data_IF_912128933557
#
_entry.id   IF_912128933557
#
_cell.length_a   1.000
_cell.length_b   1.000
_cell.length_c   1.000
_cell.angle_alpha   90.00
_cell.angle_beta   90.00
_cell.angle_gamma   90.00
#
_symmetry.space_group_name_H-M   'P 1'
#
loop_
_entity.id
_entity.type
_entity.pdbx_description
1 polymer ?
#
# COMPACT_ATOMS: atom_id res chain seq x y z
N UNK A 1 58.55 1.12 -71.37
CA UNK A 1 57.17 0.95 -71.10
C UNK A 1 57.04 0.43 -69.46
N UNK A 2 57.25 0.45 -68.40
CA UNK A 2 56.99 -0.30 -66.87
C UNK A 2 57.08 0.71 -65.98
N UNK A 3 57.21 2.28 -65.93
CA UNK A 3 57.41 3.35 -64.89
C UNK A 3 56.10 4.06 -64.58
N UNK A 4 55.16 3.78 -65.61
CA UNK A 4 53.81 5.02 -65.37
C UNK A 4 52.80 3.95 -64.58
N UNK A 5 53.07 2.50 -64.28
CA UNK A 5 51.83 2.23 -63.46
C UNK A 5 52.14 1.62 -61.80
N UNK A 6 53.26 1.91 -61.21
CA UNK A 6 53.41 2.24 -60.29
C UNK A 6 52.56 3.57 -59.23
N UNK A 7 53.14 4.81 -59.54
CA UNK A 7 52.49 5.62 -59.32
C UNK A 7 51.22 6.34 -58.47
N UNK A 8 49.97 5.59 -60.09
CA UNK A 8 48.49 5.30 -59.77
C UNK A 8 48.52 4.57 -58.11
N UNK A 9 48.57 3.56 -57.78
CA UNK A 9 49.02 2.47 -56.66
C UNK A 9 49.71 3.22 -55.11
N UNK A 10 50.49 4.69 -55.27
CA UNK A 10 50.50 5.15 -54.23
C UNK A 10 49.54 6.30 -53.94
N UNK A 11 48.32 6.78 -54.74
CA UNK A 11 47.65 7.53 -54.05
C UNK A 11 46.31 7.44 -53.38
N UNK A 12 46.21 5.80 -53.10
CA UNK A 12 44.93 5.65 -52.97
C UNK A 12 45.29 5.33 -50.98
N UNK A 13 45.88 5.16 -50.53
CA UNK A 13 46.46 5.81 -49.36
C UNK A 13 46.48 6.69 -48.36
N UNK A 14 45.97 7.89 -49.46
CA UNK A 14 45.93 9.07 -48.69
C UNK A 14 43.73 9.61 -48.38
N UNK A 15 43.10 8.57 -48.42
CA UNK A 15 41.77 8.53 -48.34
C UNK A 15 41.48 8.43 -46.72
N UNK A 16 41.28 9.02 -45.99
CA UNK A 16 40.94 9.16 -44.79
C UNK A 16 39.44 8.45 -44.93
N UNK A 17 39.98 6.98 -44.46
CA UNK A 17 38.89 5.74 -44.27
C UNK A 17 37.78 6.05 -44.22
N UNK A 18 36.52 6.40 -45.09
CA UNK A 18 35.06 6.96 -44.52
C UNK A 18 34.64 6.55 -43.98
N UNK A 19 34.21 6.67 -42.84
CA UNK A 19 33.55 5.95 -41.64
C UNK A 19 32.10 6.44 -42.48
N UNK A 20 31.87 4.91 -41.90
CA UNK A 20 30.26 4.63 -42.69
C UNK A 20 29.54 4.31 -41.55
N UNK A 21 28.83 5.59 -40.86
CA UNK A 21 27.76 5.11 -39.57
C UNK A 21 28.70 4.59 -38.36
N UNK A 22 27.69 4.18 -37.69
CA UNK A 22 27.92 3.98 -36.31
C UNK A 22 28.73 3.08 -35.89
N UNK A 23 28.51 1.75 -36.79
CA UNK A 23 29.36 0.46 -37.10
C UNK A 23 30.77 0.59 -36.80
N UNK A 24 31.60 1.44 -37.89
CA UNK A 24 32.71 1.82 -38.00
C UNK A 24 33.10 2.77 -37.42
N UNK A 25 33.00 3.70 -36.78
CA UNK A 25 32.77 4.80 -36.08
C UNK A 25 33.14 4.07 -34.89
N UNK A 26 32.62 2.85 -34.17
CA UNK A 26 32.55 2.52 -33.24
C UNK A 26 31.94 2.97 -31.80
N UNK A 27 30.95 4.09 -32.08
CA UNK A 27 30.57 5.13 -30.72
C UNK A 27 28.53 4.70 -30.51
N UNK A 28 28.71 4.43 -29.38
CA UNK A 28 27.61 4.52 -29.42
C UNK A 28 27.35 5.27 -27.51
N UNK A 29 26.57 6.32 -27.77
CA UNK A 29 26.63 7.24 -26.54
C UNK A 29 25.52 7.50 -26.24
N UNK A 30 25.07 7.39 -24.90
CA UNK A 30 24.30 7.81 -23.86
C UNK A 30 23.82 8.92 -23.89
N UNK A 31 22.31 9.54 -23.91
CA UNK A 31 21.71 10.49 -24.04
C UNK A 31 21.80 11.67 -25.43
N UNK A 32 21.95 12.80 -25.43
CA UNK A 32 21.96 13.44 -26.60
C UNK A 32 23.89 14.07 -26.63
N UNK A 33 24.71 13.87 -27.20
CA UNK A 33 26.41 14.24 -27.39
C UNK A 33 26.32 14.80 -28.79
N UNK A 34 26.88 15.77 -29.39
CA UNK A 34 27.13 16.75 -30.14
C UNK A 34 28.32 15.93 -30.83
N UNK A 35 29.05 15.63 -29.84
CA UNK A 35 30.77 14.96 -30.09
C UNK A 35 30.53 13.31 -31.01
N UNK A 36 28.83 12.78 -30.91
CA UNK A 36 28.92 11.49 -31.09
C UNK A 36 28.51 11.50 -32.60
N UNK A 37 29.20 11.71 -33.49
CA UNK A 37 28.79 11.75 -34.89
C UNK A 37 29.32 10.75 -35.21
N UNK A 38 29.27 10.75 -36.96
CA UNK A 38 30.09 9.80 -38.16
C UNK A 38 29.35 10.32 -38.95
N UNK A 39 30.23 9.62 -40.13
CA UNK A 39 29.79 10.43 -42.15
C UNK A 39 29.21 9.11 -42.51
N UNK A 40 27.81 9.82 -42.67
CA UNK A 40 26.84 8.19 -43.64
C UNK A 40 25.67 8.55 -43.90
N UNK A 41 24.78 7.63 -44.26
CA UNK A 41 22.94 7.96 -44.69
C UNK A 41 22.62 7.79 -43.43
N UNK A 42 21.59 8.94 -43.46
CA UNK A 42 20.74 8.97 -42.71
C UNK A 42 19.43 8.47 -43.09
N UNK A 43 18.27 8.21 -42.59
CA UNK A 43 17.19 7.61 -42.87
C UNK A 43 16.04 7.85 -43.46
N UNK A 44 16.26 9.53 -43.94
CA UNK A 44 16.07 10.43 -45.19
C UNK A 44 17.07 10.36 -46.28
N UNK A 45 17.78 9.11 -46.67
CA UNK A 45 18.38 9.22 -47.62
C UNK A 45 19.47 10.41 -47.77
N UNK A 46 19.73 11.28 -47.31
CA UNK A 46 20.67 12.45 -47.10
C UNK A 46 22.15 11.50 -46.60
N UNK A 47 23.12 12.29 -47.47
CA UNK A 47 24.33 11.47 -47.03
C UNK A 47 25.12 12.66 -46.25
N UNK A 48 25.80 12.41 -45.21
CA UNK A 48 26.53 13.64 -44.48
C UNK A 48 26.80 13.17 -42.88
N UNK A 49 26.80 14.08 -42.23
CA UNK A 49 27.05 13.83 -41.00
C UNK A 49 25.78 13.28 -39.93
N UNK A 50 25.89 12.29 -39.34
CA UNK A 50 24.44 11.86 -38.51
C UNK A 50 25.20 11.27 -37.46
N UNK A 51 24.34 11.20 -36.50
CA UNK A 51 24.79 10.89 -35.10
C UNK A 51 24.51 9.72 -34.48
N UNK A 52 24.96 8.92 -33.57
CA UNK A 52 25.44 8.05 -32.74
C UNK A 52 24.79 7.76 -31.81
N UNK A 53 24.14 8.57 -31.07
CA UNK A 53 23.57 9.11 -29.44
C UNK A 53 22.38 8.63 -29.28
N UNK A 54 22.12 8.08 -28.30
CA UNK A 54 20.27 7.65 -27.51
C UNK A 54 19.41 8.93 -28.12
N UNK A 55 19.83 9.80 -28.25
CA UNK A 55 19.05 10.85 -28.84
C UNK A 55 18.22 11.29 -29.97
N UNK A 56 19.25 10.99 -30.79
CA UNK A 56 19.30 10.64 -32.13
C UNK A 56 18.41 10.34 -32.84
N UNK A 57 17.19 9.05 -32.26
CA UNK A 57 16.23 9.24 -32.87
C UNK A 57 14.95 9.81 -32.64
N UNK A 58 14.74 11.21 -31.46
CA UNK A 58 14.28 11.88 -31.31
C UNK A 58 14.57 13.41 -32.59
N UNK A 59 15.74 13.27 -32.66
CA UNK A 59 15.87 14.49 -33.26
C UNK A 59 16.09 14.20 -35.04
N UNK A 60 15.63 12.68 -34.79
CA UNK A 60 15.86 12.74 -36.77
C UNK A 60 16.58 12.60 -37.36
N UNK A 61 18.08 12.50 -36.75
CA UNK A 61 19.17 12.49 -37.47
C UNK A 61 20.28 11.21 -37.08
N UNK A 62 19.56 9.91 -36.53
CA UNK A 62 20.45 9.47 -36.70
C UNK A 62 21.15 8.88 -37.73
N UNK A 63 22.31 8.17 -37.58
CA UNK A 63 22.86 6.95 -38.99
C UNK A 63 21.41 6.18 -39.09
N UNK A 64 22.02 5.35 -40.59
CA UNK A 64 21.12 4.67 -41.11
C UNK A 64 21.35 3.06 -40.29
N UNK A 65 22.76 2.84 -40.00
CA UNK A 65 22.79 1.89 -38.92
C UNK A 65 22.89 1.52 -38.12
N UNK A 66 22.66 2.55 -36.97
CA UNK A 66 22.38 2.80 -36.05
C UNK A 66 21.68 2.13 -34.94
N UNK A 67 20.98 1.59 -35.43
CA UNK A 67 19.80 0.34 -34.72
C UNK A 67 20.27 -1.10 -34.35
N UNK A 68 21.59 -1.12 -35.68
CA UNK A 68 22.23 -2.54 -35.59
C UNK A 68 23.62 -2.45 -35.31
N UNK A 69 24.13 -1.10 -35.05
CA UNK A 69 25.40 -0.86 -34.41
C UNK A 69 25.36 -0.35 -32.78
N UNK A 70 23.99 0.11 -32.62
CA UNK A 70 24.00 0.60 -31.12
C UNK A 70 22.31 -0.33 -30.79
N UNK A 71 22.88 -1.41 -30.84
CA UNK A 71 21.34 -2.15 -30.26
C UNK A 71 20.72 -1.53 -28.93
N UNK A 72 19.22 -1.38 -28.42
CA UNK A 72 18.89 -0.86 -27.78
C UNK A 72 18.35 -2.28 -26.70
N UNK A 73 19.07 -1.47 -25.45
CA UNK A 73 18.75 -2.27 -24.08
C UNK A 73 18.13 -2.01 -23.30
N UNK A 74 17.16 -3.00 -22.89
CA UNK A 74 15.53 -2.19 -21.84
C UNK A 74 16.50 -1.85 -20.84
N UNK A 75 16.09 -1.41 -19.88
CA UNK A 75 16.31 -1.49 -18.38
C UNK A 75 15.85 -3.16 -17.95
N UNK A 76 16.91 -3.12 -16.71
CA UNK A 76 16.67 -4.57 -16.20
C UNK A 76 16.70 -3.91 -14.35
N UNK A 77 15.90 -4.27 -13.61
CA UNK A 77 15.70 -4.06 -12.50
C UNK A 77 15.96 -5.54 -11.41
N UNK A 78 16.37 -5.56 -10.11
CA UNK A 78 16.33 -6.55 -9.65
C UNK A 78 14.72 -6.95 -8.82
N UNK A 79 15.36 -7.90 -7.98
CA UNK A 79 13.77 -8.06 -6.91
C UNK A 79 13.63 -7.09 -6.03
N UNK A 80 12.16 -7.24 -5.00
CA UNK A 80 12.21 -6.45 -3.96
C UNK A 80 12.96 -6.78 -2.73
N UNK A 81 12.87 -5.18 -2.15
CA UNK A 81 13.55 -5.72 -0.93
C UNK A 81 12.42 -6.19 -0.11
N UNK A 82 12.29 -6.74 1.07
CA UNK A 82 11.24 -7.31 1.93
C UNK A 82 10.80 -5.03 2.30
N UNK A 83 9.22 -5.38 2.98
CA UNK A 83 8.88 -4.41 3.08
C UNK A 83 9.38 -3.72 4.58
N UNK A 84 9.39 -2.24 4.48
CA UNK A 84 9.97 -1.68 5.91
C UNK A 84 9.01 -1.85 6.52
N UNK A 85 9.45 -1.53 7.96
CA UNK A 85 8.38 -1.14 8.97
C UNK A 85 7.59 -0.14 8.79
N UNK A 86 6.15 -0.14 9.41
CA UNK A 86 5.48 1.13 9.18
C UNK A 86 5.83 2.32 9.55
N UNK A 87 5.16 3.48 9.05
CA UNK A 87 6.28 4.91 8.49
C UNK A 87 6.18 5.32 10.57
N UNK A 88 4.97 5.09 11.19
CA UNK A 88 4.44 5.17 11.86
C UNK A 88 3.83 4.25 12.75
N UNK A 89 3.75 4.11 14.44
CA UNK A 89 3.08 3.17 15.09
C UNK A 89 1.86 3.39 15.67
N UNK A 90 1.31 2.10 15.83
CA UNK A 90 -0.53 2.95 16.41
C UNK A 90 -1.46 4.00 15.86
N UNK A 91 -0.80 3.48 14.58
CA UNK A 91 -1.61 4.48 13.34
C UNK A 91 -1.95 3.84 11.90
N UNK A 92 -2.95 3.93 11.21
CA UNK A 92 -3.09 3.60 9.80
C UNK A 92 -1.85 4.85 9.18
N UNK A 93 -0.67 3.91 8.39
CA UNK A 93 0.19 4.50 8.16
C UNK A 93 0.80 3.53 6.45
N UNK A 94 1.88 3.98 5.99
CA UNK A 94 2.40 3.40 4.88
C UNK A 94 4.12 2.68 5.34
N UNK A 95 4.18 1.74 4.19
CA UNK A 95 5.11 0.87 4.48
C UNK A 95 6.42 0.83 2.82
N UNK A 96 7.15 1.04 2.96
CA UNK A 96 7.93 0.80 1.55
C UNK A 96 8.68 -0.03 0.89
N UNK A 97 8.56 -0.70 0.24
CA UNK A 97 9.68 -1.14 -0.59
C UNK A 97 10.44 -0.47 -1.75
N UNK A 98 11.79 -1.38 -2.16
CA UNK A 98 12.75 -0.77 -3.25
C UNK A 98 12.91 -1.70 -3.83
N UNK A 99 13.38 -1.83 -5.26
CA UNK A 99 14.50 -2.57 -5.90
C UNK A 99 15.70 -1.77 -6.43
N UNK A 100 16.62 -2.05 -6.70
CA UNK A 100 17.64 -1.56 -7.72
C UNK A 100 17.56 -1.73 -9.77
N UNK A 101 17.96 -0.64 -9.82
CA UNK A 101 18.61 -1.73 -11.34
C UNK A 101 19.77 -1.83 -11.10
N UNK A 102 19.81 -3.39 -11.58
CA UNK A 102 20.82 -3.93 -12.15
C UNK A 102 21.07 -3.72 -14.04
N UNK A 103 20.72 -3.15 -14.78
CA UNK A 103 21.28 -2.87 -15.73
C UNK A 103 20.35 -1.32 -16.33
N UNK A 104 20.83 -0.36 -16.72
CA UNK A 104 20.20 0.83 -16.76
C UNK A 104 20.23 0.99 -18.43
N UNK A 105 18.98 1.75 -18.85
CA UNK A 105 18.56 1.78 -20.18
C UNK A 105 19.53 1.84 -21.41
N UNK A 106 20.32 2.38 -22.21
CA UNK A 106 20.99 2.05 -23.33
C UNK A 106 20.53 2.01 -24.86
N UNK A 107 21.11 3.09 -25.51
CA UNK A 107 20.61 3.35 -26.83
C UNK A 107 18.82 3.48 -27.22
N UNK A 108 18.67 4.09 -26.09
CA UNK A 108 16.76 3.82 -26.55
C UNK A 108 16.34 3.02 -26.16
N UNK A 109 16.75 2.09 -25.50
CA UNK A 109 15.91 1.07 -24.79
C UNK A 109 14.90 1.29 -24.01
N UNK A 110 13.89 0.76 -23.55
CA UNK A 110 12.73 1.32 -22.33
C UNK A 110 13.24 1.43 -21.14
N UNK A 111 12.75 2.65 -20.17
CA UNK A 111 13.16 2.77 -19.23
C UNK A 111 12.56 1.78 -18.12
N UNK A 112 13.60 2.06 -16.96
CA UNK A 112 13.17 1.31 -15.86
C UNK A 112 11.70 1.64 -15.17
N UNK A 113 11.46 0.35 -14.80
CA UNK A 113 9.76 0.57 -13.88
C UNK A 113 10.43 1.20 -12.61
N UNK A 114 9.07 1.21 -12.17
CA UNK A 114 9.14 1.73 -10.79
C UNK A 114 10.00 1.02 -9.80
N UNK A 115 10.93 2.17 -8.87
CA UNK A 115 11.87 1.37 -8.26
C UNK A 115 11.65 1.50 -6.63
N UNK A 116 10.16 2.50 -6.06
CA UNK A 116 9.82 2.21 -5.18
C UNK A 116 8.22 1.52 -5.12
N UNK A 117 7.60 1.10 -4.05
CA UNK A 117 6.26 1.00 -3.90
C UNK A 117 6.09 0.73 -2.66
N UNK A 118 5.18 1.54 -2.66
CA UNK A 118 4.14 2.02 -1.32
C UNK A 118 2.73 0.99 -1.12
N UNK A 119 2.80 0.71 0.60
CA UNK A 119 1.40 -0.40 0.82
C UNK A 119 0.80 0.60 1.93
N UNK A 120 -0.33 0.43 2.37
CA UNK A 120 -1.13 0.56 3.82
C UNK A 120 -0.41 -0.24 4.59
N UNK A 121 -0.24 -0.44 5.91
CA UNK A 121 0.30 -1.00 6.93
C UNK A 121 -0.66 -0.26 8.66
N UNK A 122 -0.53 -1.07 9.71
CA UNK A 122 -0.54 -1.09 11.03
C UNK A 122 -0.10 -1.32 11.88
N UNK A 123 0.33 -1.02 12.48
CA UNK A 123 1.68 -1.60 13.86
C UNK A 123 0.87 -1.94 15.14
N UNK A 124 0.41 -2.81 15.84
CA UNK A 124 -0.25 -2.96 16.98
C UNK A 124 0.42 -2.39 18.32
N UNK A 125 1.67 -2.83 18.47
CA UNK A 125 2.60 -2.51 19.52
C UNK A 125 3.33 -1.52 19.55
N UNK A 126 4.19 -0.51 20.30
CA UNK A 126 4.78 0.08 20.49
C UNK A 126 6.34 -0.66 20.78
N UNK A 127 7.61 0.42 20.22
CA UNK A 127 8.77 -0.24 21.14
C UNK A 127 9.21 -0.83 22.38
N UNK A 128 7.86 0.43 23.47
CA UNK A 128 8.57 0.03 24.75
C UNK A 128 6.98 -1.33 25.26
N UNK A 129 6.46 -1.95 24.05
CA UNK A 129 5.46 -3.22 24.49
C UNK A 129 4.39 -3.11 24.61
N UNK A 130 3.97 -1.55 24.75
CA UNK A 130 2.52 -1.30 24.96
C UNK A 130 1.87 -1.60 23.82
N UNK A 131 0.54 -2.52 24.02
CA UNK A 131 -0.47 -2.70 22.73
C UNK A 131 -1.68 -1.22 22.43
N UNK A 132 -1.74 -0.88 21.42
CA UNK A 132 -2.30 -0.15 21.13
C UNK A 132 -3.70 -0.17 20.18
N UNK A 133 -3.31 -1.77 19.76
CA UNK A 133 -4.30 -2.09 18.55
C UNK A 133 -5.81 -2.03 19.11
N UNK A 134 -6.06 -2.04 20.53
CA UNK A 134 -7.81 -1.66 21.22
C UNK A 134 -8.29 -0.49 19.99
N UNK A 135 -7.41 0.13 20.28
CA UNK A 135 -7.86 2.29 19.07
C UNK A 135 -8.38 1.91 17.73
N UNK A 136 -8.00 0.57 17.17
CA UNK A 136 -7.74 0.70 15.64
C UNK A 136 -8.75 -0.47 14.95
N UNK A 137 -8.95 -1.54 16.31
CA UNK A 137 -9.55 -2.79 15.95
C UNK A 137 -11.23 -2.32 16.18
N UNK A 138 -12.20 -2.66 14.91
CA UNK A 138 -13.39 -2.48 15.35
C UNK A 138 -13.85 -3.00 16.65
N UNK A 139 -14.79 -2.01 17.24
CA UNK A 139 -15.84 -2.35 18.40
C UNK A 139 -16.86 -4.04 17.89
N UNK A 140 -16.42 -5.32 18.59
CA UNK A 140 -17.26 -6.25 18.45
C UNK A 140 -18.28 -6.19 19.07
N UNK A 141 -19.34 -6.32 18.48
CA UNK A 141 -20.73 -6.51 19.37
C UNK A 141 -21.40 -7.60 19.09
N UNK A 142 -22.25 -7.80 20.04
CA UNK A 142 -23.27 -8.88 19.94
C UNK A 142 -24.59 -8.32 20.34
N UNK A 143 -25.90 -8.67 20.78
CA UNK A 143 -27.01 -8.42 21.63
C UNK A 143 -26.70 -9.01 23.12
N UNK A 144 -27.08 -8.29 23.87
CA UNK A 144 -26.73 -8.46 25.40
C UNK A 144 -28.01 -8.92 25.66
N UNK A 145 -29.08 -9.93 24.86
CA UNK A 145 -29.82 -11.32 25.12
C UNK A 145 -28.56 -12.19 25.65
N UNK A 146 -26.97 -12.42 25.43
CA UNK A 146 -26.34 -13.22 25.38
C UNK A 146 -25.56 -13.26 26.65
N UNK A 147 -25.76 -11.63 27.28
CA UNK A 147 -25.20 -11.89 28.44
C UNK A 147 -25.61 -12.53 29.68
N UNK A 148 -26.74 -12.49 30.10
CA UNK A 148 -27.60 -14.17 30.87
C UNK A 148 -26.85 -15.07 30.94
N UNK A 149 -26.37 -15.52 29.67
CA UNK A 149 -25.03 -17.22 29.88
C UNK A 149 -23.92 -16.76 30.39
N UNK A 150 -23.40 -15.50 30.15
CA UNK A 150 -22.10 -15.01 30.73
C UNK A 150 -22.17 -15.03 32.39
N UNK A 151 -23.17 -14.20 32.86
CA UNK A 151 -23.08 -14.07 34.46
C UNK A 151 -23.20 -15.85 35.23
N UNK A 152 -24.17 -16.43 34.29
CA UNK A 152 -24.09 -17.67 34.59
C UNK A 152 -22.76 -18.60 34.55
N UNK A 153 -21.79 -18.31 33.58
CA UNK A 153 -21.02 -18.87 33.92
C UNK A 153 -19.69 -18.24 34.96
N UNK A 154 -19.84 -16.84 35.10
CA UNK A 154 -18.93 -16.40 36.21
C UNK A 154 -19.52 -16.99 37.27
N UNK A 155 -20.53 -17.40 37.62
CA UNK A 155 -21.46 -17.54 38.90
C UNK A 155 -20.88 -19.45 39.08
N UNK A 156 -20.29 -19.90 38.59
CA UNK A 156 -19.48 -21.62 38.35
C UNK A 156 -19.14 -21.64 39.85
N UNK A 157 -18.77 -22.70 40.63
CA UNK A 157 -18.20 -22.93 41.85
C UNK A 157 -16.66 -22.77 42.37
N UNK A 158 -15.82 -22.50 41.19
CA UNK A 158 -14.85 -23.06 41.33
C UNK A 158 -14.02 -21.67 40.95
N UNK A 159 -14.41 -19.98 40.85
CA UNK A 159 -13.97 -19.04 40.79
C UNK A 159 -14.86 -17.90 41.33
N UNK A 160 -14.78 -18.40 42.77
CA UNK A 160 -15.22 -17.09 43.76
C UNK A 160 -14.10 -15.86 43.70
N UNK A 161 -13.76 -15.23 42.83
CA UNK A 161 -13.06 -13.99 43.59
C UNK A 161 -13.90 -12.88 43.82
N UNK A 162 -14.02 -12.07 44.98
CA UNK A 162 -14.93 -11.26 45.29
C UNK A 162 -14.14 -9.84 44.51
N UNK A 163 -14.04 -10.10 43.39
CA UNK A 163 -14.10 -8.39 43.02
C UNK A 163 -15.47 -8.37 41.93
N UNK A 164 -16.18 -7.13 42.44
CA UNK A 164 -17.38 -6.50 41.56
C UNK A 164 -16.61 -5.76 40.68
N UNK A 165 -15.71 -6.45 39.45
CA UNK A 165 -15.44 -5.68 38.51
C UNK A 165 -16.40 -4.64 37.82
N UNK A 166 -16.80 -3.40 38.46
CA UNK A 166 -17.93 -3.26 38.19
C UNK A 166 -17.42 -2.43 36.38
N UNK A 167 -17.95 -3.37 35.59
CA UNK A 167 -18.13 -2.52 33.84
C UNK A 167 -18.34 -1.72 33.64
N UNK A 168 -18.16 -1.09 32.75
CA UNK A 168 -18.77 0.78 32.03
C UNK A 168 -19.26 0.25 30.94
N UNK A 169 -20.25 1.09 31.02
CA UNK A 169 -21.49 0.81 29.58
C UNK A 169 -20.47 2.55 28.46
N UNK A 170 -20.66 2.11 27.42
CA UNK A 170 -20.45 2.93 26.09
C UNK A 170 -21.92 3.32 25.38
N UNK A 171 -21.73 4.79 25.53
CA UNK A 171 -23.34 5.44 24.68
C UNK A 171 -22.48 5.67 23.63
N UNK A 172 -23.06 4.93 22.36
CA UNK A 172 -22.65 5.63 21.21
C UNK A 172 -23.67 6.06 20.25
N UNK A 173 -23.39 6.68 19.00
CA UNK A 173 -24.30 7.04 18.04
C UNK A 173 -24.00 6.59 16.99
N UNK A 174 -25.18 5.70 16.40
CA UNK A 174 -24.62 4.88 15.14
C UNK A 174 -24.49 6.35 14.28
N UNK A 175 -23.51 6.35 13.22
CA UNK A 175 -23.69 7.41 12.26
C UNK A 175 -23.72 6.39 11.02
N UNK A 176 -22.82 5.08 10.55
CA UNK A 176 -23.73 4.40 9.49
C UNK A 176 -23.40 2.88 9.57
N UNK A 177 -24.38 2.08 8.80
CA UNK A 177 -23.91 0.59 9.08
C UNK A 177 -24.22 -0.21 7.46
N UNK A 178 -24.03 -1.19 7.03
CA UNK A 178 -23.84 -1.66 6.08
C UNK A 178 -25.37 -2.19 6.02
N UNK A 179 -25.81 -2.14 4.49
CA UNK A 179 -26.87 -3.16 3.96
C UNK A 179 -27.61 -4.35 4.41
N UNK A 180 -26.18 -5.17 4.34
CA UNK A 180 -26.36 -6.22 5.16
C UNK A 180 -26.79 -6.65 6.38
N UNK A 181 -27.43 -5.35 7.48
CA UNK A 181 -27.41 -5.36 9.03
C UNK A 181 -29.20 -5.69 8.53
N UNK A 182 -29.73 -5.17 7.52
CA UNK A 182 -31.36 -5.46 7.65
C UNK A 182 -31.41 -6.51 6.90
N UNK A 183 -30.85 -6.82 6.17
CA UNK A 183 -30.94 -8.59 5.24
C UNK A 183 -30.87 -9.30 6.15
N UNK A 184 -30.16 -9.20 6.90
CA UNK A 184 -30.02 -10.62 8.34
C UNK A 184 -30.77 -11.50 8.68
N UNK A 185 -31.64 -12.31 8.36
CA UNK A 185 -32.61 -13.25 8.92
C UNK A 185 -31.99 -14.57 9.65
N UNK A 186 -30.48 -14.80 10.16
CA UNK A 186 -30.45 -15.78 11.04
C UNK A 186 -31.28 -15.58 12.75
N UNK A 187 -31.70 -16.91 12.97
CA UNK A 187 -31.99 -16.77 14.40
C UNK A 187 -31.46 -16.22 15.04
N UNK A 188 -30.06 -15.95 15.11
CA UNK A 188 -28.77 -15.79 16.51
C UNK A 188 -28.13 -14.09 16.11
N UNK A 189 -28.66 -13.71 14.85
CA UNK A 189 -28.37 -12.65 14.37
C UNK A 189 -29.62 -11.66 13.79
N UNK A 190 -30.81 -12.43 13.87
CA UNK A 190 -31.97 -11.42 13.51
C UNK A 190 -31.73 -10.10 14.21
N UNK A 191 -30.84 -9.70 15.53
CA UNK A 191 -30.92 -8.27 16.18
C UNK A 191 -30.18 -7.40 15.49
N UNK A 192 -29.49 -7.74 14.47
CA UNK A 192 -28.74 -6.72 13.56
C UNK A 192 -30.03 -6.03 12.48
N UNK A 193 -30.79 -6.40 12.41
CA UNK A 193 -31.93 -5.91 11.67
C UNK A 193 -32.80 -4.25 12.70
N UNK A 194 -32.12 -4.50 13.78
CA UNK A 194 -33.08 -3.40 14.63
C UNK A 194 -31.91 -2.44 14.65
N UNK A 195 -30.75 -2.33 14.10
CA UNK A 195 -29.80 -1.22 13.82
C UNK A 195 -30.38 -0.50 13.32
N UNK A 196 -30.30 1.14 13.26
CA UNK A 196 -30.30 2.33 12.43
C UNK A 196 -29.71 3.48 12.48
N UNK A 197 -29.16 3.83 11.54
CA UNK A 197 -28.93 5.23 11.80
C UNK A 197 -29.16 6.71 12.64
N UNK A 198 -28.38 6.67 13.24
CA UNK A 198 -28.89 8.19 14.03
C UNK A 198 -29.17 7.81 15.51
N UNK A 199 -29.43 6.52 15.58
CA UNK A 199 -30.31 5.79 17.10
C UNK A 199 -28.54 5.74 17.85
N UNK A 200 -29.23 6.49 19.35
CA UNK A 200 -27.89 5.71 20.36
C UNK A 200 -28.17 4.46 20.96
N UNK A 201 -27.44 3.37 21.09
CA UNK A 201 -26.97 2.11 21.28
C UNK A 201 -26.01 2.24 22.70
N UNK A 202 -26.35 1.50 23.66
CA UNK A 202 -25.96 0.86 25.03
C UNK A 202 -24.96 0.21 24.76
N UNK A 203 -23.74 -0.31 24.83
CA UNK A 203 -22.52 -1.11 25.02
C UNK A 203 -21.86 -1.27 26.18
N UNK A 204 -22.41 -2.48 26.66
CA UNK A 204 -21.94 -3.08 27.79
C UNK A 204 -20.07 -3.76 28.00
N UNK A 205 -19.06 -3.16 28.84
CA UNK A 205 -17.82 -3.79 28.75
C UNK A 205 -17.76 -4.10 30.01
N UNK A 206 -17.95 -5.66 30.20
CA UNK A 206 -17.41 -6.68 30.77
C UNK A 206 -16.79 -7.87 30.93
N UNK A 207 -15.96 -8.18 32.00
CA UNK A 207 -15.23 -9.38 31.99
C UNK A 207 -15.97 -9.87 30.81
N UNK A 208 -15.32 -11.33 30.13
CA UNK A 208 -14.11 -11.41 29.64
C UNK A 208 -13.19 -10.00 28.29
N UNK A 209 -14.28 -9.67 28.29
CA UNK A 209 -14.31 -8.29 26.45
C UNK A 209 -13.19 -7.77 26.94
N UNK A 210 -13.27 -7.16 28.50
CA UNK A 210 -12.39 -5.95 29.25
C UNK A 210 -10.74 -6.59 29.08
N UNK A 211 -9.99 -6.13 28.83
CA UNK A 211 -8.59 -6.34 28.98
C UNK A 211 -8.33 -6.14 30.55
N UNK A 212 -7.41 -6.86 31.03
CA UNK A 212 -7.32 -6.88 32.69
C UNK A 212 -6.23 -5.47 33.30
N UNK A 213 -5.27 -5.07 32.64
CA UNK A 213 -4.15 -4.19 32.34
C UNK A 213 -5.00 -2.93 32.12
N UNK A 214 -5.68 -2.69 31.00
CA UNK A 214 -6.29 -1.21 30.57
C UNK A 214 -7.68 -1.44 30.97
N UNK A 215 -8.09 -2.32 31.60
CA UNK A 215 -9.61 -1.94 32.13
C UNK A 215 -10.55 -1.44 30.74
N UNK A 216 -10.11 -1.82 30.11
CA UNK A 216 -11.11 -1.17 28.29
C UNK A 216 -11.38 -1.95 27.70
N UNK A 217 -12.40 -1.75 27.38
CA UNK A 217 -12.67 -2.79 25.55
C UNK A 217 -12.22 -2.36 24.60
N UNK A 218 -11.95 -3.27 23.63
CA UNK A 218 -11.58 -3.14 22.04
C UNK A 218 -12.69 -2.03 21.60
N UNK A 219 -11.94 -1.17 20.61
CA UNK A 219 -13.13 -0.28 20.22
C UNK A 219 -13.89 0.52 20.88
N UNK A 220 -13.38 0.85 22.43
CA UNK A 220 -14.23 1.93 23.43
C UNK A 220 -14.09 2.98 23.10
N UNK A 221 -12.94 3.11 22.30
CA UNK A 221 -12.71 4.79 21.73
C UNK A 221 -11.56 5.60 23.19
N UNK A 222 -10.74 4.98 23.54
CA UNK A 222 -10.25 5.70 24.88
C UNK A 222 -9.75 6.87 24.44
N UNK A 223 -9.15 7.53 23.23
CA UNK A 223 -8.43 8.85 23.28
C UNK A 223 -9.61 9.63 22.40
N UNK A 224 -10.69 9.46 22.25
CA UNK A 224 -11.44 9.53 21.04
C UNK A 224 -12.37 11.35 22.08
N UNK A 225 -12.65 12.47 21.32
CA UNK A 225 -12.69 13.73 22.23
C UNK A 225 -14.41 13.72 21.50
N UNK A 226 -15.02 12.61 21.36
CA UNK A 226 -16.24 12.59 20.98
C UNK A 226 -16.54 12.64 19.53
N UNK A 227 -15.62 13.29 18.92
CA UNK A 227 -15.57 13.51 17.68
C UNK A 227 -15.62 13.02 16.72
N UNK A 228 -14.64 11.91 16.96
CA UNK A 228 -13.54 10.76 16.18
C UNK A 228 -14.90 10.07 15.85
N UNK A 229 -15.13 9.09 14.59
CA UNK A 229 -16.41 8.23 14.13
C UNK A 229 -15.29 6.93 14.61
N UNK A 230 -15.57 6.02 15.05
CA UNK A 230 -15.33 4.45 15.59
C UNK A 230 -15.76 3.62 14.46
N UNK A 231 -15.22 2.42 14.00
CA UNK A 231 -16.08 1.21 13.65
C UNK A 231 -16.44 0.02 14.34
N UNK A 232 -17.01 -0.38 13.57
CA UNK A 232 -17.67 -1.53 14.68
C UNK A 232 -18.47 -2.69 13.66
N UNK A 233 -18.80 -4.06 14.33
CA UNK A 233 -18.86 -5.40 13.64
C UNK A 233 -19.67 -6.33 14.65
N UNK A 234 -20.43 -6.56 13.60
CA UNK A 234 -21.25 -7.48 14.59
C UNK A 234 -20.89 -8.81 14.20
N UNK A 235 -20.90 -9.30 15.60
CA UNK A 235 -20.33 -10.87 15.79
C UNK A 235 -21.68 -12.11 15.20
N UNK A 236 -21.35 -12.68 14.38
CA UNK A 236 -22.37 -13.73 13.24
C UNK A 236 -22.42 -13.33 11.79
N UNK A 237 -21.93 -12.26 12.03
CA UNK A 237 -21.56 -11.59 10.44
C UNK A 237 -21.40 -10.71 10.22
N UNK A 238 -20.14 -10.79 9.91
CA UNK A 238 -18.83 -9.60 9.38
C UNK A 238 -19.26 -8.86 8.28
N UNK A 239 -20.22 -9.35 7.27
CA UNK A 239 -20.65 -7.82 6.44
C UNK A 239 -21.48 -6.88 7.00
N UNK A 240 -22.28 -7.09 7.95
CA UNK A 240 -23.18 -6.84 9.27
C UNK A 240 -22.12 -5.58 9.99
N UNK A 241 -21.06 -4.60 9.60
CA UNK A 241 -20.56 -3.46 9.95
C UNK A 241 -21.04 -1.98 9.93
N UNK A 242 -20.50 -1.02 10.37
CA UNK A 242 -20.89 0.27 10.25
C UNK A 242 -19.56 1.29 10.90
N UNK A 243 -20.52 2.79 11.51
CA UNK A 243 -19.44 3.45 12.24
C UNK A 243 -20.64 3.95 13.00
N UNK A 244 -19.86 4.87 14.20
CA UNK A 244 -20.12 5.51 15.27
C UNK A 244 -19.58 6.48 16.11
N UNK A 245 -20.42 7.47 16.47
CA UNK A 245 -19.70 8.57 17.29
C UNK A 245 -19.79 8.16 19.42
N UNK A 246 -18.89 8.23 19.41
CA UNK A 246 -18.61 8.04 20.89
C UNK A 246 -19.70 9.27 21.42
N UNK A 247 -20.58 9.04 22.27
CA UNK A 247 -21.59 10.00 23.38
C UNK A 247 -20.59 10.16 24.57
N UNK A 248 -20.68 9.23 25.23
CA UNK A 248 -20.24 8.97 26.84
C UNK A 248 -19.76 7.84 27.06
N UNK A 249 -19.09 7.70 28.10
CA UNK A 249 -18.78 6.57 28.98
C UNK A 249 -19.60 6.67 30.48
N UNK A 250 -20.08 5.29 30.64
CA UNK A 250 -20.98 5.19 31.75
C UNK A 250 -20.36 4.28 33.03
N UNK A 251 -19.96 4.32 34.02
CA UNK A 251 -19.46 3.74 34.94
C UNK A 251 -20.39 2.37 35.76
N UNK A 252 -21.63 3.42 35.84
CA UNK A 252 -22.49 2.47 36.80
C UNK A 252 -23.73 2.16 36.04
N UNK A 253 -23.44 1.22 34.85
CA UNK A 253 -24.68 0.51 33.74
C UNK A 253 -25.69 0.66 34.24
N UNK A 254 -26.67 1.09 33.38
CA UNK A 254 -27.96 0.33 33.30
C UNK A 254 -28.32 0.81 31.86
N UNK A 255 -28.27 -0.26 31.14
CA UNK A 255 -28.63 -0.22 29.61
C UNK A 255 -29.61 -0.82 29.42
N UNK A 256 -30.56 -0.11 28.75
CA UNK A 256 -31.83 -0.03 28.31
C UNK A 256 -32.07 -1.86 27.43
N UNK A 257 -33.53 -2.25 27.18
CA UNK A 257 -33.82 -3.40 27.09
C UNK A 257 -33.81 -3.42 24.93
N UNK A 258 -33.81 -2.65 24.80
CA UNK A 258 -33.43 -2.39 23.36
C UNK A 258 -31.83 -1.67 23.23
N UNK A 259 -31.88 -1.74 21.89
CA UNK A 259 -30.35 -1.16 21.31
C UNK A 259 -29.43 -1.43 22.39
N UNK A 260 -29.34 -2.48 23.17
CA UNK A 260 -28.12 -2.61 24.01
C UNK A 260 -27.50 -4.11 23.83
N UNK A 261 -26.23 -3.87 23.78
CA UNK A 261 -24.88 -5.06 23.45
C UNK A 261 -24.09 -5.10 23.95
N UNK A 262 -23.36 -5.93 23.97
CA UNK A 262 -21.92 -5.95 24.57
C UNK A 262 -20.76 -6.59 23.52
N UNK A 263 -19.91 -5.88 24.43
CA UNK A 263 -18.59 -5.78 23.76
C UNK A 263 -18.13 -7.42 24.07
N UNK A 264 -17.33 -7.81 23.44
CA UNK A 264 -16.96 -9.26 22.97
C UNK A 264 -15.32 -9.09 23.02
#
# INVERSE_FOLDING_TARGET
MRTLWMTLCALSRLWPGAQAGCAEAGRCCPGRDPACFARGWRLDRVYGTCFCDQACRLTGDCCFDYDRACPARPCFVGEWSPWSGCADQCKPTTRVRRRSVQQEPQNGGAPCPPLEERAGCLEYSTPQGQDCGHTYVPAFITTSAFNKERTRQATSPHWSTHTEDAGYCMEFKTESLTPHCALENRPLTRWMQYLREGYTVCVDCQPPAMNSVSLHCSGDGLDSDGNQTLHWQAIGNPRCQGTWKKVRRVDQCSCPAVHSFIFI
#
